data_IF_548097723348
#
_entry.id   IF_548097723348
#
_cell.length_a   1.000
_cell.length_b   1.000
_cell.length_c   1.000
_cell.angle_alpha   90.00
_cell.angle_beta   90.00
_cell.angle_gamma   90.00
#
_symmetry.space_group_name_H-M   'P 1'
#
loop_
_entity.id
_entity.type
_entity.pdbx_description
1 polymer ?
#
# COMPACT_ATOMS: atom_id res chain seq x y z
N UNK A 1 0.52 1.37 -14.73
CA UNK A 1 -0.46 1.48 -13.59
C UNK A 1 -0.05 1.81 -12.24
N UNK A 2 -0.54 1.91 -11.29
CA UNK A 2 -0.36 2.00 -10.22
C UNK A 2 -0.16 0.66 -9.61
N UNK A 3 1.12 0.73 -8.55
CA UNK A 3 1.84 -0.96 -8.22
C UNK A 3 1.15 -1.21 -6.96
N UNK A 4 0.80 -0.25 -6.57
CA UNK A 4 0.04 -0.42 -4.94
C UNK A 4 -1.66 0.34 -4.84
N UNK A 5 -2.33 0.16 -4.09
CA UNK A 5 -3.57 0.50 -3.77
C UNK A 5 -4.29 0.41 -2.48
N UNK A 6 -4.78 1.12 -1.92
CA UNK A 6 -5.94 1.27 -0.64
C UNK A 6 -7.32 0.84 -0.56
N UNK A 7 -7.44 -0.23 0.39
CA UNK A 7 -9.24 -0.39 -0.13
C UNK A 7 -10.03 0.81 0.64
N UNK A 8 -10.44 1.45 0.25
CA UNK A 8 -11.38 3.08 0.45
C UNK A 8 -12.11 2.99 1.69
N UNK A 9 -12.90 1.51 1.63
CA UNK A 9 -14.20 1.35 2.60
C UNK A 9 -13.51 0.40 4.10
N UNK A 10 -12.19 0.08 4.00
CA UNK A 10 -11.66 -0.34 4.76
C UNK A 10 -10.71 0.97 5.35
N UNK A 11 -10.36 0.64 7.09
CA UNK A 11 -9.70 1.14 8.29
C UNK A 11 -8.20 0.95 7.67
N UNK A 12 -8.20 0.10 7.29
CA UNK A 12 -6.39 -0.61 6.98
C UNK A 12 -5.43 0.28 6.38
N UNK A 13 -4.46 0.14 7.46
CA UNK A 13 -3.18 0.87 7.05
C UNK A 13 -2.56 0.86 5.97
N UNK A 14 -2.59 -0.80 5.67
CA UNK A 14 -1.96 -1.25 4.95
C UNK A 14 -1.99 -1.20 3.19
N UNK A 15 -1.12 -1.50 2.24
CA UNK A 15 -1.37 -1.01 0.96
C UNK A 15 -1.01 -2.66 0.13
N UNK A 16 -1.56 -2.69 -0.94
CA UNK A 16 -1.74 -4.42 -1.38
C UNK A 16 -1.39 -3.92 -2.86
N UNK A 17 -0.91 -4.83 -3.84
CA UNK A 17 -0.67 -4.76 -5.41
C UNK A 17 -1.96 -5.52 -5.69
N UNK A 18 -2.66 -5.26 -6.69
CA UNK A 18 -3.86 -5.23 -7.01
C UNK A 18 -3.63 -7.14 -7.30
N UNK A 19 -3.51 -7.77 -7.62
CA UNK A 19 -3.36 -9.16 -7.16
C UNK A 19 -3.93 -9.35 -5.97
N UNK A 20 -3.48 -9.09 -4.80
CA UNK A 20 -3.85 -9.45 -3.90
C UNK A 20 -5.53 -9.10 -3.79
N UNK A 21 -6.28 -7.80 -3.97
CA UNK A 21 -7.47 -7.40 -3.96
C UNK A 21 -8.58 -8.37 -4.91
N UNK A 22 -7.28 -8.99 -6.41
CA UNK A 22 -8.12 -9.81 -7.13
C UNK A 22 -8.03 -10.88 -6.15
N UNK A 23 -7.22 -11.39 -5.42
CA UNK A 23 -7.57 -12.76 -4.81
C UNK A 23 -8.65 -12.90 -3.86
N UNK A 24 -8.59 -11.57 -3.25
CA UNK A 24 -9.36 -11.35 -2.20
C UNK A 24 -11.01 -11.05 -2.25
N UNK A 25 -11.18 -10.92 -3.47
CA UNK A 25 -12.20 -10.85 -4.63
C UNK A 25 -13.61 -12.20 -3.95
N UNK A 26 -12.81 -12.92 -3.95
CA UNK A 26 -13.63 -14.32 -3.68
C UNK A 26 -14.16 -14.82 -2.53
N UNK A 27 -14.06 -13.32 -1.46
CA UNK A 27 -14.59 -13.12 -0.34
C UNK A 27 -15.61 -12.24 0.02
N UNK A 28 -15.70 -11.12 -0.85
CA UNK A 28 -16.72 -10.14 -0.73
C UNK A 28 -17.39 -9.56 -1.64
N UNK A 29 -19.03 -9.82 -1.13
CA UNK A 29 -20.05 -9.42 -1.90
C UNK A 29 -19.84 -7.80 -2.37
N UNK A 30 -20.16 -7.38 -3.63
CA UNK A 30 -20.19 -5.96 -4.16
C UNK A 30 -18.85 -5.61 -4.85
N UNK A 31 -18.46 -4.52 -5.94
CA UNK A 31 -17.81 -4.29 -6.17
C UNK A 31 -16.70 -3.15 -4.99
N UNK A 32 -15.40 -3.35 -4.82
CA UNK A 32 -14.29 -2.64 -4.23
C UNK A 32 -13.45 -1.43 -4.72
N UNK A 33 -13.81 -0.14 -3.55
CA UNK A 33 -13.52 1.08 -4.23
C UNK A 33 -11.90 0.82 -3.48
N UNK A 34 -10.88 1.19 -4.69
CA UNK A 34 -9.57 1.14 -4.63
C UNK A 34 -8.64 2.74 -4.43
N UNK A 35 -8.39 3.23 -3.50
CA UNK A 35 -7.14 4.28 -3.82
C UNK A 35 -6.02 4.10 -3.86
N UNK A 36 -5.89 4.91 -5.09
CA UNK A 36 -4.13 4.51 -5.34
C UNK A 36 -3.27 5.39 -4.79
N UNK A 37 -2.26 4.29 -4.28
CA UNK A 37 -0.92 4.50 -3.52
C UNK A 37 -0.14 5.36 -4.00
N UNK A 38 0.44 6.27 -3.56
CA UNK A 38 1.45 7.55 -4.15
C UNK A 38 2.70 6.86 -2.82
N UNK A 39 3.91 7.13 -3.31
CA UNK A 39 5.09 6.52 -2.82
C UNK A 39 5.26 8.13 -1.72
N UNK A 40 5.36 7.68 -0.18
CA UNK A 40 6.00 8.78 0.26
C UNK A 40 7.59 9.03 0.38
N UNK A 41 8.02 10.25 0.05
CA UNK A 41 9.46 10.77 0.19
C UNK A 41 9.19 12.01 1.16
N UNK A 42 10.66 12.13 2.07
CA UNK A 42 11.46 12.63 3.14
C UNK A 42 10.40 12.71 4.21
N UNK A 43 8.91 11.69 5.21
CA UNK A 43 8.29 11.81 6.05
C UNK A 43 9.44 10.97 6.60
N UNK A 44 10.56 10.39 6.56
CA UNK A 44 11.11 9.55 7.40
C UNK A 44 10.98 8.24 7.96
N UNK A 45 9.95 7.69 7.46
CA UNK A 45 9.47 6.72 7.37
C UNK A 45 9.77 5.21 7.06
N UNK A 46 9.97 3.90 6.92
CA UNK A 46 10.14 3.24 6.49
C UNK A 46 9.44 1.75 6.22
N UNK A 47 9.14 1.08 5.49
CA UNK A 47 8.56 -0.22 5.99
C UNK A 47 9.31 -1.32 5.95
N UNK A 48 9.84 -2.13 7.08
CA UNK A 48 10.41 -3.50 7.34
C UNK A 48 9.70 -4.34 6.91
N UNK A 49 10.05 -4.99 5.52
CA UNK A 49 9.43 -6.35 4.69
C UNK A 49 9.78 -7.73 5.86
N UNK A 50 10.61 -7.42 6.62
CA UNK A 50 11.20 -8.79 7.13
C UNK A 50 10.44 -9.12 8.50
N UNK A 51 10.13 -7.63 9.48
CA UNK A 51 9.15 -8.18 10.47
C UNK A 51 8.15 -7.39 10.12
N UNK A 52 7.67 -6.90 9.04
CA UNK A 52 6.36 -6.45 8.39
C UNK A 52 5.89 -5.19 9.59
N UNK A 53 6.92 -4.65 9.81
CA UNK A 53 6.24 -3.28 10.53
C UNK A 53 6.51 -2.08 10.03
N UNK A 54 6.23 -0.92 10.88
CA UNK A 54 6.96 0.83 10.17
C UNK A 54 8.35 0.79 11.26
N UNK A 55 9.17 1.62 11.00
CA UNK A 55 10.28 1.87 11.16
C UNK A 55 10.10 3.96 10.80
N UNK A 56 11.22 4.48 11.83
CA UNK A 56 11.54 5.54 11.69
C UNK A 56 12.66 5.70 11.51
N UNK A 57 13.35 6.39 10.08
CA UNK A 57 14.82 6.50 9.60
C UNK A 57 15.59 7.43 11.05
N UNK A 58 16.54 6.98 11.40
CA UNK A 58 17.14 7.83 12.70
C UNK A 58 17.16 7.38 13.73
N UNK A 59 15.63 6.85 14.48
CA UNK A 59 15.46 6.44 15.81
C UNK A 59 15.05 4.59 15.48
N UNK A 60 15.22 4.27 14.48
CA UNK A 60 15.02 2.80 14.63
C UNK A 60 16.40 1.94 14.86
N UNK A 61 16.26 0.98 15.66
CA UNK A 61 17.10 -0.24 15.71
C UNK A 61 17.77 -0.88 14.09
N UNK A 62 17.19 -0.65 12.92
CA UNK A 62 17.33 -0.89 11.70
C UNK A 62 18.84 -0.42 11.81
N UNK A 63 19.56 -1.08 11.17
CA UNK A 63 20.98 -0.83 10.61
C UNK A 63 21.60 -1.75 11.34
N UNK A 64 23.24 -1.23 11.46
CA UNK A 64 24.19 -2.55 12.32
C UNK A 64 23.77 -3.18 13.40
N UNK A 65 22.71 -2.81 14.14
CA UNK A 65 22.50 -3.36 15.47
C UNK A 65 21.05 -4.27 15.20
N UNK A 66 20.42 -4.38 14.13
CA UNK A 66 19.40 -5.35 13.65
C UNK A 66 20.19 -6.50 13.06
N UNK A 67 19.60 -7.80 14.10
CA UNK A 67 19.88 -9.10 13.48
C UNK A 67 19.56 -9.49 12.66
N UNK A 68 17.91 -8.76 11.86
CA UNK A 68 17.70 -9.31 10.35
C UNK A 68 18.76 -8.25 9.36
N UNK A 69 19.46 -7.22 9.58
CA UNK A 69 19.95 -6.47 8.59
C UNK A 69 21.01 -7.27 7.97
N UNK A 70 20.67 -6.21 6.42
CA UNK A 70 21.34 -7.23 5.31
C UNK A 70 21.19 -5.89 4.27
N UNK A 71 22.17 -5.39 3.87
CA UNK A 71 22.50 -4.27 3.25
C UNK A 71 22.30 -4.40 1.65
N UNK A 72 21.82 -3.92 1.21
CA UNK A 72 21.23 -4.11 -0.73
C UNK A 72 22.45 -4.05 -1.34
N UNK A 73 23.38 -3.62 -1.38
CA UNK A 73 24.84 -3.92 -1.36
C UNK A 73 25.77 -4.60 -1.18
N UNK A 74 25.82 -5.09 -0.29
CA UNK A 74 26.56 -6.13 0.38
C UNK A 74 27.76 -5.58 1.52
N UNK A 75 27.83 -4.48 1.12
CA UNK A 75 28.64 -3.62 1.95
C UNK A 75 27.90 -3.04 3.31
N UNK A 76 27.82 -1.61 3.11
CA UNK A 76 27.11 -0.86 4.24
C UNK A 76 25.57 -0.07 3.80
N UNK A 77 24.96 0.89 4.14
CA UNK A 77 23.80 1.44 3.97
C UNK A 77 22.58 1.22 4.40
N UNK A 78 21.54 1.45 3.24
CA UNK A 78 19.79 1.12 3.28
C UNK A 78 19.76 -0.41 3.11
N UNK A 79 19.11 -1.23 4.11
CA UNK A 79 18.87 -2.75 4.41
C UNK A 79 17.90 -3.21 3.22
N UNK A 80 17.96 -3.45 2.74
CA UNK A 80 17.14 -4.43 1.90
C UNK A 80 15.77 -4.81 2.11
N UNK A 81 15.44 -4.86 3.27
CA UNK A 81 14.16 -5.19 3.84
C UNK A 81 13.58 -3.74 4.12
N UNK A 82 13.99 -2.57 3.98
CA UNK A 82 13.76 -1.48 4.01
C UNK A 82 13.26 -1.02 2.72
N UNK A 83 12.00 -0.82 2.91
CA UNK A 83 10.91 -0.45 1.89
C UNK A 83 10.58 0.60 1.72
N UNK A 84 9.86 1.35 0.93
CA UNK A 84 9.19 2.91 0.78
C UNK A 84 7.62 2.83 1.52
N UNK A 85 7.30 3.67 2.26
CA UNK A 85 5.86 4.08 2.84
C UNK A 85 4.90 4.65 1.51
N UNK A 86 3.60 4.37 2.04
CA UNK A 86 2.43 5.04 0.52
C UNK A 86 1.41 5.87 1.63
N UNK A 87 1.00 6.78 0.62
CA UNK A 87 -0.51 7.38 0.92
C UNK A 87 -1.34 7.20 -0.03
N UNK A 88 -2.65 7.00 0.51
CA UNK A 88 -3.48 7.13 -0.59
C UNK A 88 -3.38 8.50 -1.71
N UNK A 89 -3.93 8.24 -2.36
CA UNK A 89 -4.66 9.43 -3.73
C UNK A 89 -6.15 9.82 -3.14
N UNK A 90 -6.28 10.99 -4.58
CA UNK A 90 -7.70 10.60 -4.40
C UNK A 90 -8.03 10.79 -6.21
N UNK A 91 -7.16 9.49 -7.04
CA UNK A 91 -7.47 8.82 -7.42
C UNK A 91 -8.10 7.42 -7.73
N UNK A 92 -9.41 6.97 -7.86
CA UNK A 92 -9.61 6.11 -7.58
C UNK A 92 -9.91 5.00 -8.64
N UNK A 93 -10.11 3.53 -8.65
CA UNK A 93 -10.65 2.66 -8.97
C UNK A 93 -11.90 1.94 -8.73
N UNK A 94 -12.40 1.11 -9.50
CA UNK A 94 -13.67 0.22 -8.88
C UNK A 94 -12.85 -0.99 -9.20
N UNK A 95 -12.85 -1.88 -8.57
CA UNK A 95 -12.27 -3.38 -8.69
C UNK A 95 -13.87 -4.57 -8.72
N UNK A 96 -14.54 -4.64 -9.99
CA UNK A 96 -15.50 -5.11 -9.86
C UNK A 96 -15.41 -6.75 -9.75
N UNK A 97 -16.77 -7.25 -9.15
CA UNK A 97 -16.64 -8.78 -9.17
C UNK A 97 -16.73 -9.86 -10.09
N UNK A 98 -16.33 -9.18 -11.94
CA UNK A 98 -15.32 -10.06 -12.86
C UNK A 98 -13.97 -9.55 -12.55
N UNK A 99 -13.43 -8.98 -11.46
CA UNK A 99 -12.45 -8.62 -11.52
C UNK A 99 -11.48 -7.43 -12.40
N UNK A 100 -12.55 -6.96 -13.40
CA UNK A 100 -12.26 -5.67 -13.79
C UNK A 100 -11.93 -4.44 -13.10
N UNK A 101 -10.45 -3.97 -13.50
CA UNK A 101 -10.22 -2.18 -12.90
C UNK A 101 -10.61 -1.25 -13.84
N UNK A 102 -11.65 -0.48 -12.92
CA UNK A 102 -12.52 0.43 -14.08
C UNK A 102 -12.33 1.54 -13.10
N UNK A 103 -11.20 2.60 -14.21
CA UNK A 103 -11.10 4.06 -13.34
C UNK A 103 -12.35 5.24 -13.49
N UNK A 104 -12.42 5.35 -11.91
CA UNK A 104 -13.65 6.24 -11.24
C UNK A 104 -13.18 7.85 -11.76
N UNK A 105 -13.89 8.13 -12.74
CA UNK A 105 -14.00 9.74 -12.84
C UNK A 105 -13.97 10.91 -11.44
N UNK A 106 -13.02 12.12 -11.86
CA UNK A 106 -13.23 12.95 -10.91
C UNK A 106 -14.30 13.45 -10.78
N UNK A 107 -14.84 13.69 -9.35
CA UNK A 107 -16.31 13.80 -9.33
C UNK A 107 -17.77 13.01 -9.44
N UNK A 108 -16.87 11.25 -9.83
CA UNK A 108 -17.92 10.17 -9.53
C UNK A 108 -18.13 9.86 -8.31
N UNK A 109 -17.00 10.04 -7.50
CA UNK A 109 -16.72 9.32 -6.07
C UNK A 109 -17.89 9.30 -4.99
N UNK A 110 -18.55 10.56 -4.86
CA UNK A 110 -20.03 10.66 -4.06
C UNK A 110 -21.44 9.96 -4.75
N UNK A 111 -21.06 9.91 -5.86
CA UNK A 111 -22.01 8.53 -5.79
C UNK A 111 -21.84 7.00 -5.69
N UNK A 112 -21.05 6.85 -5.05
CA UNK A 112 -20.16 5.61 -4.82
C UNK A 112 -21.01 5.42 -3.02
N UNK A 113 -20.62 6.86 -2.36
CA UNK A 113 -21.16 7.15 -0.97
C UNK A 113 -22.54 6.55 -0.65
N UNK A 114 -23.72 6.14 -1.85
CA UNK A 114 -24.61 6.84 -0.92
C UNK A 114 -25.74 4.89 -1.63
N UNK A 115 -25.00 3.92 -0.90
CA UNK A 115 -24.69 2.82 -0.95
C UNK A 115 -25.22 1.92 0.39
N UNK A 116 -25.39 2.79 1.18
CA UNK A 116 -25.90 2.46 2.96
C UNK A 116 -27.21 3.03 2.63
#
# INVERSE_FOLDING_TARGET
MPKYYFDKNSTGEYCYPLDYFKAERRFSDGDIILAVAKRETGNGFFWCDYYNTCGEAGQSDCGANCEAYKPRNNKTGRCRYSLNTFTPTDEFYKLTTDKKLIKIKAGEIWKLAKMD
#
